data_IF_013800774961
#
_entry.id   IF_013800774961
#
_cell.length_a   1.000
_cell.length_b   1.000
_cell.length_c   1.000
_cell.angle_alpha   90.00
_cell.angle_beta   90.00
_cell.angle_gamma   90.00
#
_symmetry.space_group_name_H-M   'P 1'
#
loop_
_entity.id
_entity.type
_entity.pdbx_description
1 polymer ?
#
# COMPACT_ATOMS: atom_id res chain seq x y z
N UNK A 1 -19.10 -7.07 11.02
CA UNK A 1 -18.85 -5.97 10.85
C UNK A 1 -18.60 -5.65 8.92
N UNK A 2 -19.21 -4.76 8.60
CA UNK A 2 -18.56 -4.23 7.12
C UNK A 2 -17.31 -3.75 7.28
N UNK A 3 -16.19 -4.24 6.45
CA UNK A 3 -14.85 -3.49 6.62
C UNK A 3 -14.47 -4.07 4.72
N UNK A 4 -14.15 -3.19 4.52
CA UNK A 4 -13.40 -2.96 2.94
C UNK A 4 -11.38 -3.17 3.33
N UNK A 5 -10.99 -4.23 2.12
CA UNK A 5 -9.79 -4.17 2.06
C UNK A 5 -9.46 -3.28 0.82
N UNK A 6 -8.08 -2.65 1.10
CA UNK A 6 -7.39 -1.84 -0.17
C UNK A 6 -5.86 -2.26 0.04
N UNK A 7 -5.13 -2.05 -1.26
CA UNK A 7 -3.84 -1.96 -1.27
C UNK A 7 -3.86 -0.49 -0.86
N UNK A 8 -2.57 0.00 -1.37
CA UNK A 8 -2.24 1.63 -0.99
C UNK A 8 -0.75 1.83 -2.21
N UNK A 9 -0.02 1.31 -2.84
CA UNK A 9 0.44 1.39 -4.18
C UNK A 9 0.17 1.68 -5.39
N UNK A 10 -0.25 2.72 -6.05
CA UNK A 10 -1.37 2.59 -6.91
C UNK A 10 -2.77 2.58 -7.24
N UNK A 11 -3.12 2.51 -5.86
CA UNK A 11 -4.26 2.14 -5.88
C UNK A 11 -5.02 3.65 -4.94
N UNK A 12 -4.34 3.93 -4.12
CA UNK A 12 -4.62 5.14 -3.33
C UNK A 12 -3.76 5.56 -3.18
N UNK A 13 -2.68 6.29 -3.69
CA UNK A 13 -1.46 6.78 -3.76
C UNK A 13 -1.05 6.80 -5.43
N UNK A 14 -0.45 7.54 -6.08
CA UNK A 14 0.22 7.44 -7.38
C UNK A 14 2.25 6.71 -7.04
N UNK A 15 2.51 5.90 -7.48
CA UNK A 15 4.17 4.83 -7.76
C UNK A 15 3.96 4.63 -5.86
N UNK A 16 5.37 3.94 -5.90
CA UNK A 16 5.42 2.86 -4.77
C UNK A 16 6.09 4.05 -3.47
N UNK A 17 5.86 3.71 -2.48
CA UNK A 17 5.70 4.61 -1.19
C UNK A 17 7.52 3.87 -0.68
N UNK A 18 7.80 2.53 -0.64
CA UNK A 18 8.76 2.03 -0.75
C UNK A 18 9.95 2.72 -1.10
N UNK A 19 9.77 2.73 -2.11
CA UNK A 19 10.72 3.46 -3.78
C UNK A 19 10.97 4.88 -3.29
N UNK A 20 9.98 5.64 -3.56
CA UNK A 20 10.00 7.36 -2.98
C UNK A 20 10.89 7.59 -1.60
N UNK A 21 10.21 6.80 -0.76
CA UNK A 21 11.28 7.03 0.80
C UNK A 21 12.65 6.91 0.78
N UNK A 22 12.83 5.33 -0.11
CA UNK A 22 14.31 5.39 -0.17
C UNK A 22 14.93 6.87 -1.01
N UNK A 23 14.64 7.19 -2.29
CA UNK A 23 14.86 8.61 -2.67
C UNK A 23 14.86 9.49 -1.87
N UNK A 24 13.86 9.45 -1.14
CA UNK A 24 14.05 10.80 0.15
C UNK A 24 15.23 10.90 1.09
N UNK A 25 15.07 9.43 1.72
CA UNK A 25 16.22 9.52 2.47
C UNK A 25 17.48 9.55 2.08
N UNK A 26 17.97 8.92 0.61
CA UNK A 26 19.30 9.00 0.17
C UNK A 26 19.35 10.64 0.04
N UNK A 27 18.54 11.28 -0.50
CA UNK A 27 18.24 13.26 -1.05
C UNK A 27 18.96 13.48 0.26
N UNK A 28 17.97 13.23 1.50
CA UNK A 28 18.54 13.83 2.64
C UNK A 28 19.84 13.43 3.82
N UNK A 29 20.28 12.73 3.31
CA UNK A 29 22.04 11.60 3.48
C UNK A 29 21.94 10.99 5.13
N UNK A 30 20.69 10.52 4.84
CA UNK A 30 19.98 9.53 5.71
C UNK A 30 20.42 8.15 5.48
N UNK A 31 20.61 8.00 4.45
CA UNK A 31 21.24 6.47 3.43
C UNK A 31 21.76 6.87 2.56
N UNK A 32 22.76 5.78 2.67
CA UNK A 32 24.29 5.92 1.37
C UNK A 32 23.06 6.03 -0.11
N UNK A 33 23.86 6.72 -0.64
CA UNK A 33 23.55 6.94 -2.19
C UNK A 33 23.30 5.52 -3.00
N UNK A 34 24.13 4.67 -2.70
CA UNK A 34 24.56 2.94 -3.24
C UNK A 34 22.98 2.34 -3.36
N UNK A 35 22.80 2.55 -1.93
CA UNK A 35 21.05 1.83 -1.51
C UNK A 35 20.24 2.53 -3.37
N UNK A 36 20.00 3.88 -3.47
CA UNK A 36 19.26 3.91 -4.62
C UNK A 36 19.64 3.27 -5.54
N UNK A 37 20.86 3.27 -5.70
CA UNK A 37 21.44 3.00 -7.28
C UNK A 37 21.37 1.50 -7.27
N UNK A 38 21.80 0.54 -6.08
CA UNK A 38 21.17 -1.09 -6.15
C UNK A 38 19.89 -1.16 -6.46
N UNK A 39 18.81 -0.64 -5.79
CA UNK A 39 17.63 -0.52 -6.34
C UNK A 39 17.52 -0.43 -7.84
N UNK A 40 17.51 1.10 -8.11
CA UNK A 40 18.01 1.08 -9.53
C UNK A 40 18.36 -0.25 -10.28
N UNK A 41 19.53 -0.73 -10.13
CA UNK A 41 19.78 -1.78 -11.00
C UNK A 41 19.00 -3.20 -10.71
N UNK A 42 18.52 -3.01 -9.86
CA UNK A 42 17.18 -4.54 -9.95
C UNK A 42 16.26 -4.05 -10.72
N UNK A 43 15.45 -3.05 -10.28
CA UNK A 43 14.24 -2.24 -11.35
C UNK A 43 14.41 -2.70 -12.93
N UNK A 44 15.74 -2.25 -13.67
CA UNK A 44 16.16 -2.83 -14.40
C UNK A 44 16.44 -3.72 -14.60
N UNK A 45 16.83 -5.05 -13.91
CA UNK A 45 16.53 -6.80 -14.08
C UNK A 45 14.89 -7.12 -14.18
N UNK A 46 14.18 -6.44 -12.72
CA UNK A 46 12.91 -6.58 -13.07
C UNK A 46 12.63 -5.93 -14.49
N UNK A 47 12.35 -4.82 -14.93
CA UNK A 47 11.79 -4.61 -16.20
C UNK A 47 12.12 -5.18 -17.65
N UNK A 48 13.14 -5.54 -17.56
CA UNK A 48 13.65 -6.96 -18.49
C UNK A 48 13.33 -8.44 -18.44
N UNK A 49 12.72 -8.46 -17.30
CA UNK A 49 12.44 -9.80 -17.00
C UNK A 49 13.52 -10.70 -16.73
N UNK A 50 14.70 -10.45 -16.44
CA UNK A 50 15.50 -11.04 -15.64
C UNK A 50 15.63 -11.97 -14.15
N UNK A 51 14.55 -11.03 -13.50
CA UNK A 51 13.79 -11.41 -12.29
C UNK A 51 12.25 -11.28 -12.02
N UNK A 52 11.92 -12.07 -11.52
CA UNK A 52 10.21 -11.85 -11.14
C UNK A 52 10.35 -10.68 -10.42
N UNK A 53 9.16 -10.06 -10.32
CA UNK A 53 8.83 -8.87 -9.32
C UNK A 53 9.11 -9.21 -7.86
N UNK A 54 8.10 -10.06 -7.37
CA UNK A 54 8.42 -10.89 -6.53
C UNK A 54 10.22 -10.42 -6.01
N UNK A 55 10.89 -10.96 -6.47
CA UNK A 55 12.37 -11.44 -6.33
C UNK A 55 12.72 -9.62 -6.03
N UNK A 56 12.53 -8.83 -6.52
CA UNK A 56 12.57 -7.47 -6.96
C UNK A 56 12.28 -6.63 -5.69
N UNK A 57 11.05 -7.05 -4.90
CA UNK A 57 10.43 -6.64 -3.87
C UNK A 57 11.25 -7.30 -2.48
N UNK A 58 11.11 -8.52 -2.87
CA UNK A 58 12.27 -8.77 -1.54
C UNK A 58 13.51 -8.45 -1.56
N UNK A 59 14.56 -8.23 -2.64
CA UNK A 59 15.58 -7.41 -2.44
C UNK A 59 15.61 -6.10 -2.12
N UNK A 60 14.52 -5.38 -2.39
CA UNK A 60 14.46 -3.70 -2.28
C UNK A 60 14.38 -4.09 -0.89
N UNK A 61 13.19 -4.52 -0.20
CA UNK A 61 12.86 -4.42 1.11
C UNK A 61 14.12 -5.04 1.79
N UNK A 62 14.90 -6.48 1.57
CA UNK A 62 16.51 -6.58 2.91
C UNK A 62 17.47 -5.29 2.49
N UNK A 63 17.57 -4.84 1.21
CA UNK A 63 18.50 -4.02 1.23
C UNK A 63 18.24 -2.34 2.08
N UNK A 64 16.64 -2.18 2.18
CA UNK A 64 16.24 -1.41 3.15
C UNK A 64 16.55 -1.61 4.42
N UNK A 65 16.06 -3.00 4.75
CA UNK A 65 16.26 -3.02 5.64
C UNK A 65 17.97 -3.50 6.36
N UNK A 66 18.05 -3.94 5.67
CA UNK A 66 19.86 -3.57 6.12
C UNK A 66 20.86 -2.75 6.13
N UNK A 67 20.30 -1.58 5.34
CA UNK A 67 21.09 -0.19 5.28
C UNK A 67 20.28 0.69 6.39
N UNK A 68 19.10 0.80 7.54
CA UNK A 68 18.96 1.46 8.63
C UNK A 68 19.17 0.37 9.67
N UNK A 69 19.97 -0.60 9.53
CA UNK A 69 20.58 -1.34 10.76
C UNK A 69 21.32 -0.46 11.74
N UNK A 70 20.93 -0.13 13.07
CA UNK A 70 21.40 -0.01 14.24
C UNK A 70 20.87 1.95 13.62
N UNK A 71 19.64 2.15 13.31
CA UNK A 71 19.24 3.19 13.49
C UNK A 71 18.00 3.08 14.48
N UNK A 72 17.54 4.64 15.03
CA UNK A 72 16.62 4.59 16.18
C UNK A 72 15.40 4.75 15.78
N UNK A 73 14.66 3.81 16.05
CA UNK A 73 13.32 3.82 15.77
C UNK A 73 12.92 5.49 15.82
N UNK A 74 12.83 6.12 16.68
CA UNK A 74 12.55 7.43 17.23
C UNK A 74 13.31 8.71 15.99
N UNK A 75 14.70 8.38 15.43
CA UNK A 75 15.34 9.42 14.56
C UNK A 75 14.70 8.71 13.16
N UNK A 76 14.35 7.61 13.00
CA UNK A 76 13.50 7.17 11.88
C UNK A 76 12.04 7.42 12.01
N UNK A 77 11.45 7.46 13.18
CA UNK A 77 10.01 8.41 12.69
C UNK A 77 9.97 9.83 12.77
N UNK A 78 11.23 10.61 12.94
CA UNK A 78 10.86 11.92 12.64
C UNK A 78 11.67 12.06 11.11
N UNK A 79 12.01 10.99 10.48
CA UNK A 79 13.20 11.24 9.22
C UNK A 79 11.38 11.17 8.35
N UNK A 80 10.30 10.38 8.98
CA UNK A 80 9.28 9.77 8.05
C UNK A 80 8.45 10.69 8.09
N UNK A 81 8.14 11.48 9.62
CA UNK A 81 7.41 12.78 9.58
C UNK A 81 7.68 13.95 8.55
N UNK A 82 9.20 14.17 8.05
CA UNK A 82 9.41 15.10 7.14
C UNK A 82 8.87 14.30 5.87
N UNK A 83 9.12 13.09 5.87
CA UNK A 83 9.21 12.50 4.14
C UNK A 83 7.47 12.86 4.02
N UNK A 84 6.38 12.70 5.12
CA UNK A 84 4.53 12.64 4.80
C UNK A 84 4.68 13.93 3.92
N UNK A 85 5.11 15.39 4.33
CA UNK A 85 5.52 16.62 3.71
C UNK A 85 5.55 16.42 2.30
N UNK A 86 5.82 15.26 1.58
CA UNK A 86 6.12 15.29 -0.13
C UNK A 86 5.07 14.16 -0.19
N UNK A 87 4.85 12.88 0.89
CA UNK A 87 4.13 11.23 0.24
C UNK A 87 2.55 12.16 0.17
N UNK A 88 2.17 12.89 0.98
CA UNK A 88 1.06 13.29 0.63
C UNK A 88 0.22 13.89 -0.59
N UNK A 89 1.45 14.43 -1.55
CA UNK A 89 1.10 15.26 -2.46
C UNK A 89 1.20 13.77 -3.93
N UNK A 90 1.21 12.73 -3.27
CA UNK A 90 0.97 11.09 -4.13
C UNK A 90 -0.24 10.70 -4.09
N UNK A 91 -1.14 11.17 -3.25
CA UNK A 91 -2.18 10.80 -3.38
C UNK A 91 -3.45 10.91 -4.20
N UNK A 92 -4.22 9.57 -4.53
CA UNK A 92 -4.83 10.46 -5.83
C UNK A 92 -6.40 11.27 -5.25
N UNK A 93 -6.67 12.38 -6.19
CA UNK A 93 -7.65 13.40 -5.95
C UNK A 93 -8.90 12.46 -5.14
N UNK A 94 -9.18 11.33 -5.46
CA UNK A 94 -10.35 10.60 -4.95
C UNK A 94 -10.03 9.80 -3.67
N UNK A 95 -8.70 10.01 -3.11
CA UNK A 95 -8.37 9.23 -2.07
C UNK A 95 -9.44 9.29 -0.81
N UNK A 96 -8.97 11.10 -0.12
CA UNK A 96 -9.57 11.56 1.03
C UNK A 96 -10.53 11.20 0.85
N UNK A 97 -11.73 11.24 -0.12
CA UNK A 97 -13.27 11.32 -0.34
C UNK A 97 -13.48 9.63 0.05
N UNK A 98 -12.45 8.72 -0.66
CA UNK A 98 -12.84 7.10 -0.60
C UNK A 98 -12.95 6.93 1.00
N UNK A 99 -11.55 7.48 2.06
CA UNK A 99 -12.22 7.04 3.28
C UNK A 99 -13.13 7.51 3.52
N UNK A 100 -13.95 8.49 3.38
CA UNK A 100 -14.73 9.70 4.06
C UNK A 100 -16.13 8.60 3.65
N UNK A 101 -15.87 8.39 2.73
CA UNK A 101 -17.42 7.24 2.37
C UNK A 101 -17.12 6.37 3.19
N UNK A 102 -16.00 5.09 2.98
CA UNK A 102 -16.05 4.25 3.90
C UNK A 102 -16.80 4.88 5.36
N UNK A 103 -16.12 5.54 5.97
CA UNK A 103 -16.33 6.05 7.52
C UNK A 103 -17.84 6.60 7.74
N UNK A 104 -17.97 7.34 6.47
CA UNK A 104 -19.86 7.57 6.88
C UNK A 104 -20.66 6.47 6.46
N UNK A 105 -20.30 5.79 6.14
CA UNK A 105 -21.19 4.02 5.72
C UNK A 105 -20.51 2.90 6.74
N UNK A 106 -19.58 3.21 7.84
CA UNK A 106 -19.47 2.45 8.89
C UNK A 106 -18.92 0.65 8.04
N UNK A 107 -17.96 1.24 7.04
CA UNK A 107 -16.97 0.17 6.15
C UNK A 107 -15.30 0.35 7.16
N UNK A 108 -15.31 -0.44 8.03
CA UNK A 108 -13.92 -0.22 8.44
C UNK A 108 -12.75 -0.55 7.48
N UNK A 109 -11.69 0.88 6.84
CA UNK A 109 -10.81 0.27 6.15
C UNK A 109 -9.88 -0.64 6.58
N UNK A 110 -8.94 -1.87 5.84
CA UNK A 110 -8.22 -2.50 6.04
C UNK A 110 -7.34 -2.34 5.08
N UNK A 111 -5.61 -2.03 5.04
CA UNK A 111 -4.51 -2.02 4.54
C UNK A 111 -4.13 -3.24 4.13
N UNK A 112 -3.56 -3.86 3.05
CA UNK A 112 -2.76 -5.00 2.63
C UNK A 112 -1.93 -4.65 1.70
N UNK A 113 -0.59 -4.34 1.73
CA UNK A 113 0.08 -3.54 1.13
C UNK A 113 1.65 -4.28 1.24
N UNK A 114 2.51 -3.83 0.10
CA UNK A 114 3.70 -3.86 0.22
C UNK A 114 4.76 -2.01 0.48
N UNK A 115 3.50 -1.27 0.96
CA UNK A 115 3.98 0.05 1.60
C UNK A 115 4.23 0.24 3.18
N UNK A 116 5.52 0.35 3.53
CA UNK A 116 5.77 0.74 4.86
C UNK A 116 4.78 0.84 5.76
N UNK A 117 5.16 0.26 6.72
CA UNK A 117 3.96 0.17 7.94
C UNK A 117 4.46 1.89 8.80
N UNK A 118 5.55 2.01 8.87
CA UNK A 118 5.99 3.45 9.28
C UNK A 118 5.54 4.84 8.88
N UNK A 119 5.20 4.52 7.32
CA UNK A 119 4.29 5.78 6.37
C UNK A 119 2.68 5.32 6.84
N UNK A 120 2.49 4.04 6.83
CA UNK A 120 1.03 3.86 6.36
C UNK A 120 0.54 4.10 7.69
N UNK A 121 1.15 4.20 9.15
CA UNK A 121 0.89 4.65 10.49
C UNK A 121 -0.09 5.83 10.16
N UNK A 122 0.71 6.71 9.02
CA UNK A 122 0.37 8.25 9.78
C UNK A 122 -0.86 9.17 8.70
N UNK A 123 -1.51 7.78 7.98
CA UNK A 123 -2.71 7.90 7.65
C UNK A 123 -4.12 7.27 8.78
N UNK A 124 -3.20 6.89 9.79
CA UNK A 124 -4.47 5.65 10.50
C UNK A 124 -5.74 6.84 10.98
N UNK A 125 -5.28 7.93 11.76
CA UNK A 125 -6.64 8.60 12.34
C UNK A 125 -7.10 9.08 11.05
N UNK A 126 -6.48 9.90 10.51
CA UNK A 126 -6.71 11.05 9.17
C UNK A 126 -8.40 9.79 8.31
N UNK A 127 -7.57 8.55 7.96
CA UNK A 127 -8.21 7.63 7.39
C UNK A 127 -9.04 7.05 7.83
N UNK A 128 -9.29 6.76 9.45
CA UNK A 128 -10.04 5.63 10.25
C UNK A 128 -9.76 4.46 9.76
N UNK A 129 -8.11 4.08 9.51
CA UNK A 129 -7.80 2.48 9.08
C UNK A 129 -7.82 1.62 9.98
N UNK A 130 -8.47 0.71 10.19
CA UNK A 130 -8.80 -0.37 11.67
C UNK A 130 -7.33 -1.09 11.87
N UNK A 131 -7.03 -1.56 10.36
CA UNK A 131 -5.66 -2.11 10.58
C UNK A 131 -4.67 -2.22 9.35
N UNK A 132 -3.70 -2.38 9.68
CA UNK A 132 -2.46 -2.32 8.53
C UNK A 132 -1.21 -3.34 8.77
N UNK A 133 -1.92 -4.07 7.55
CA UNK A 133 -0.57 -5.39 6.81
C UNK A 133 0.48 -4.39 6.05
N UNK A 134 1.37 -4.49 6.48
CA UNK A 134 2.23 -3.83 5.57
C UNK A 134 3.63 -4.42 5.62
N UNK A 135 4.72 -4.12 4.87
CA UNK A 135 5.96 -3.80 5.30
C UNK A 135 6.64 -3.45 6.29
N UNK A 136 7.30 -4.24 7.26
CA UNK A 136 7.73 -3.92 8.69
C UNK A 136 8.73 -4.08 8.81
N UNK A 137 9.63 -3.65 9.63
CA UNK A 137 10.85 -3.33 9.98
C UNK A 137 10.99 -4.26 11.46
N UNK A 138 12.01 -5.25 11.60
CA UNK A 138 12.34 -5.77 13.12
C UNK A 138 12.89 -4.60 14.11
N UNK A 139 13.06 -4.52 15.34
CA UNK A 139 13.39 -3.42 15.88
C UNK A 139 13.89 -4.20 17.50
N UNK A 140 14.92 -3.95 18.22
CA UNK A 140 14.85 -4.45 19.64
C UNK A 140 15.53 -3.32 20.42
N UNK A 141 15.16 -2.58 21.72
CA UNK A 141 15.29 -1.73 22.62
C UNK A 141 15.82 -0.29 21.26
N UNK A 142 14.86 -0.29 21.15
CA UNK A 142 14.23 1.47 19.85
C UNK A 142 15.29 0.94 18.71
N UNK A 143 16.28 0.52 18.65
CA UNK A 143 17.27 0.35 17.15
C UNK A 143 16.39 -0.77 16.49
N UNK A 144 16.96 -0.47 14.99
CA UNK A 144 16.69 -1.76 13.73
C UNK A 144 17.70 -2.64 14.11
N UNK A 145 17.04 -3.92 13.77
CA UNK A 145 17.76 -4.71 13.37
C UNK A 145 18.65 -4.78 12.21
N UNK A 146 18.37 -4.48 11.21
CA UNK A 146 18.45 -5.21 9.61
C UNK A 146 17.43 -6.25 9.16
N UNK A 147 16.62 -6.46 9.90
CA UNK A 147 15.51 -8.04 9.46
C UNK A 147 14.20 -7.15 9.17
N UNK A 148 13.48 -7.71 8.35
CA UNK A 148 12.19 -7.28 7.72
C UNK A 148 11.46 -8.67 9.11
N UNK A 149 10.63 -7.91 9.36
CA UNK A 149 9.98 -7.89 10.02
C UNK A 149 8.78 -9.08 9.91
N UNK A 150 7.85 -8.68 9.13
CA UNK A 150 7.12 -8.77 8.06
C UNK A 150 6.47 -7.86 6.53
N UNK A 151 5.83 -8.40 5.66
CA UNK A 151 6.08 -8.15 4.45
C UNK A 151 4.33 -8.35 3.79
N UNK A 152 3.31 -7.94 3.74
CA UNK A 152 2.27 -8.15 3.23
C UNK A 152 1.69 -7.63 1.76
N UNK A 153 2.87 -7.62 1.09
CA UNK A 153 2.66 -6.95 -0.56
C UNK A 153 2.13 -8.44 -0.93
N UNK A 154 3.08 -9.46 -0.58
CA UNK A 154 3.30 -10.61 -1.17
C UNK A 154 1.69 -11.93 -0.79
N UNK A 155 0.86 -12.47 -1.16
CA UNK A 155 0.27 -13.61 -0.89
C UNK A 155 -1.05 -13.11 0.02
N UNK A 156 -1.47 -11.64 -0.54
CA UNK A 156 -2.37 -10.93 -0.18
C UNK A 156 -4.08 -11.76 0.45
N UNK A 157 -3.93 -13.10 -0.19
CA UNK A 157 -4.98 -14.41 -0.52
C UNK A 157 -4.98 -14.52 1.22
N UNK A 158 -3.88 -14.76 1.82
CA UNK A 158 -3.84 -15.46 2.93
C UNK A 158 -4.55 -14.28 4.06
N UNK A 159 -3.70 -12.98 3.91
CA UNK A 159 -4.86 -11.97 5.33
C UNK A 159 -5.64 -12.11 4.71
N UNK A 160 -6.33 -11.96 3.28
CA UNK A 160 -7.56 -11.72 3.23
C UNK A 160 -8.90 -13.38 3.47
N UNK A 161 -8.50 -14.22 3.83
CA UNK A 161 -9.00 -15.75 3.97
C UNK A 161 -8.97 -15.56 5.52
N UNK A 162 -7.58 -15.17 6.43
CA UNK A 162 -7.45 -14.49 8.34
C UNK A 162 -8.66 -13.65 8.57
N UNK A 163 -8.77 -12.80 7.58
CA UNK A 163 -9.90 -11.51 7.70
C UNK A 163 -11.23 -11.72 7.89
N UNK A 164 -12.03 -13.41 6.79
CA UNK A 164 -12.91 -13.85 6.74
C UNK A 164 -12.82 -14.53 7.99
N UNK A 165 -12.17 -15.16 8.04
CA UNK A 165 -12.26 -16.42 9.15
C UNK A 165 -12.62 -15.61 10.77
N UNK A 166 -11.87 -14.46 10.72
CA UNK A 166 -12.01 -13.35 12.30
C UNK A 166 -13.18 -12.68 11.99
N UNK A 167 -13.76 -12.43 10.64
CA UNK A 167 -15.11 -11.87 10.53
C UNK A 167 -16.16 -12.12 10.33
N UNK A 168 -15.98 -13.92 9.85
CA UNK A 168 -17.06 -14.46 9.00
C UNK A 168 -17.69 -14.13 7.77
N UNK A 169 -17.42 -12.94 7.39
CA UNK A 169 -17.77 -12.57 6.46
C UNK A 169 -17.15 -12.47 5.12
N UNK A 170 -16.61 -12.17 4.09
CA UNK A 170 -15.75 -11.67 3.09
C UNK A 170 -15.79 -10.04 2.86
N UNK A 171 -14.65 -9.14 2.55
CA UNK A 171 -14.49 -8.15 2.44
C UNK A 171 -15.93 -7.02 1.68
N UNK A 172 -16.49 -6.54 2.43
CA UNK A 172 -17.79 -5.45 1.50
C UNK A 172 -17.19 -4.80 0.24
N UNK A 173 -15.89 -4.49 0.68
CA UNK A 173 -14.93 -3.69 -0.80
C UNK A 173 -13.72 -4.15 -0.89
N UNK A 174 -13.16 -4.33 -1.79
CA UNK A 174 -11.78 -4.56 -2.38
C UNK A 174 -11.54 -3.71 -3.14
N UNK A 175 -10.15 -2.94 -2.90
CA UNK A 175 -9.38 -1.98 -4.15
C UNK A 175 -8.03 -2.22 -4.34
N UNK A 176 -7.80 -2.51 -5.28
CA UNK A 176 -6.29 -2.48 -5.71
C UNK A 176 -6.17 -2.34 -7.86
N UNK A 177 -4.66 -2.42 -7.81
CA UNK A 177 -4.57 -1.71 -9.53
C UNK A 177 -3.76 -3.19 -10.27
N UNK A 178 -3.46 -3.84 -9.32
CA UNK A 178 -2.58 -4.56 -10.19
C UNK A 178 -3.14 -6.42 -9.79
N UNK A 179 -2.02 -7.18 -10.51
CA UNK A 179 -2.36 -8.65 -10.34
C UNK A 179 -2.35 -9.36 -8.92
N UNK A 180 -1.61 -8.81 -8.61
CA UNK A 180 -0.76 -9.15 -6.64
C UNK A 180 -2.30 -8.81 -6.07
N UNK A 181 -2.99 -7.97 -6.44
CA UNK A 181 -4.19 -7.68 -5.75
C UNK A 181 -5.53 -8.55 -6.06
N UNK A 182 -5.72 -8.82 -7.26
CA UNK A 182 -6.71 -10.19 -7.92
C UNK A 182 -7.59 -11.11 -6.83
N UNK A 183 -6.87 -11.47 -5.47
CA UNK A 183 -7.20 -12.82 -4.64
C UNK A 183 -8.35 -11.18 -4.31
N UNK A 184 -7.82 -10.59 -3.48
CA UNK A 184 -8.07 -9.33 -2.72
C UNK A 184 -9.67 -8.98 -3.39
N UNK A 185 -9.37 -8.45 -4.62
CA UNK A 185 -11.11 -7.80 -5.36
C UNK A 185 -11.68 -9.51 -5.57
N UNK A 186 -11.00 -10.22 -5.47
CA UNK A 186 -12.54 -11.36 -5.86
C UNK A 186 -12.48 -12.18 -5.14
N UNK A 187 -12.19 -11.79 -3.94
CA UNK A 187 -12.51 -12.57 -2.62
C UNK A 187 -13.41 -11.41 -1.69
N UNK A 188 -14.05 -10.34 -2.42
CA UNK A 188 -14.91 -9.01 -2.11
C UNK A 188 -15.67 -9.21 -2.44
N UNK A 189 -17.14 -9.01 -1.70
CA UNK A 189 -18.24 -8.40 -2.24
C UNK A 189 -18.53 -8.32 -3.80
N UNK A 190 -17.63 -6.81 -3.79
CA UNK A 190 -17.53 -5.37 -4.78
C UNK A 190 -15.95 -5.30 -4.80
N UNK A 191 -16.09 -6.01 -5.78
CA UNK A 191 -14.15 -6.11 -6.32
C UNK A 191 -14.04 -4.68 -7.20
N UNK A 192 -13.07 -3.50 -7.04
CA UNK A 192 -13.07 -2.41 -7.52
C UNK A 192 -11.39 -2.07 -8.08
N UNK A 193 -11.09 -2.23 -8.88
CA UNK A 193 -9.86 -2.03 -9.58
C UNK A 193 -9.46 -0.66 -10.23
N UNK A 194 -8.39 0.18 -9.25
CA UNK A 194 -8.03 1.72 -10.04
C UNK A 194 -6.80 1.24 -10.88
N UNK A 195 -7.30 2.10 -12.19
CA UNK A 195 -6.94 1.80 -13.75
C UNK A 195 -5.81 2.87 -14.03
N UNK A 196 -4.62 3.02 -14.64
CA UNK A 196 -3.73 3.84 -14.92
C UNK A 196 -4.19 4.25 -16.45
N UNK A 197 -4.50 2.93 -17.03
CA UNK A 197 -5.06 3.14 -18.19
C UNK A 197 -6.03 2.24 -18.84
N UNK A 198 -6.63 2.67 -19.79
CA UNK A 198 -8.09 1.92 -20.19
C UNK A 198 -7.34 0.19 -20.69
N UNK A 199 -6.27 -0.09 -20.79
CA UNK A 199 -5.83 -1.34 -21.04
C UNK A 199 -5.48 -2.13 -20.06
N UNK A 200 -5.03 -1.78 -19.10
CA UNK A 200 -4.74 -2.37 -17.78
C UNK A 200 -5.60 -3.23 -17.10
N UNK A 201 -6.84 -4.27 -17.28
CA UNK A 201 -7.96 -4.84 -17.06
C UNK A 201 -7.74 -6.13 -16.42
N UNK A 202 -8.11 -6.37 -15.15
CA UNK A 202 -7.46 -7.34 -14.35
C UNK A 202 -8.53 -8.34 -14.46
N UNK A 203 -10.08 -7.64 -14.89
CA UNK A 203 -10.92 -8.85 -15.15
C UNK A 203 -12.52 -7.78 -15.08
N UNK A 204 -13.10 -8.13 -16.10
CA UNK A 204 -14.46 -7.46 -16.68
C UNK A 204 -15.43 -7.52 -15.47
N UNK A 205 -15.19 -8.24 -14.15
CA UNK A 205 -16.18 -8.62 -13.09
C UNK A 205 -15.46 -7.69 -12.19
N UNK A 206 -14.63 -6.48 -12.05
CA UNK A 206 -14.59 -5.61 -11.46
C UNK A 206 -14.92 -4.26 -12.04
N UNK A 207 -15.20 -3.88 -11.10
CA UNK A 207 -15.80 -1.68 -11.29
C UNK A 207 -14.53 -1.17 -11.44
N UNK A 208 -14.06 -0.46 -12.76
CA UNK A 208 -12.98 -0.07 -12.94
C UNK A 208 -13.31 1.65 -12.15
N UNK A 209 -12.27 2.58 -11.79
CA UNK A 209 -11.84 3.21 -11.46
C UNK A 209 -10.47 4.08 -12.34
N UNK A 210 -10.74 4.67 -12.96
CA UNK A 210 -9.64 6.07 -13.39
C UNK A 210 -9.00 6.36 -12.36
N UNK A 211 -7.51 6.39 -12.64
CA UNK A 211 -6.82 7.21 -11.21
C UNK A 211 -7.24 8.21 -11.19
N UNK A 212 -7.50 8.87 -12.23
CA UNK A 212 -7.85 10.67 -12.45
C UNK A 212 -9.08 10.90 -11.91
N UNK A 213 -10.03 9.99 -11.38
CA UNK A 213 -11.46 10.13 -11.00
C UNK A 213 -11.80 11.17 -9.83
N UNK A 214 -12.64 11.80 -10.37
CA UNK A 214 -12.98 13.45 -9.63
C UNK A 214 -14.01 12.81 -8.63
N UNK A 215 -13.90 13.14 -7.23
CA UNK A 215 -14.26 12.66 -5.76
C UNK A 215 -16.08 12.77 -6.43
N UNK A 216 -16.71 13.61 -6.86
CA UNK A 216 -18.05 13.47 -7.47
C UNK A 216 -18.46 12.58 -8.03
N UNK A 217 -17.33 11.55 -9.17
CA UNK A 217 -17.66 10.39 -9.74
C UNK A 217 -17.23 9.50 -9.01
N UNK A 218 -16.34 9.43 -7.86
CA UNK A 218 -16.04 8.31 -7.18
C UNK A 218 -17.32 7.98 -6.38
N UNK A 219 -18.47 8.84 -5.50
CA UNK A 219 -19.12 8.85 -4.86
C UNK A 219 -20.39 8.59 -5.52
N UNK A 220 -20.70 9.38 -6.49
CA UNK A 220 -21.71 8.41 -7.52
C UNK A 220 -21.47 7.00 -7.86
N UNK A 221 -20.60 6.11 -8.17
CA UNK A 221 -20.44 5.71 -8.39
C UNK A 221 -20.61 4.35 -6.75
N UNK A 222 -19.26 4.63 -5.89
CA UNK A 222 -20.14 3.66 -4.64
C UNK A 222 -21.30 3.67 -3.96
N UNK A 223 -22.05 4.96 -3.98
CA UNK A 223 -23.45 5.48 -3.65
C UNK A 223 -24.24 4.37 -4.13
N UNK A 224 -24.53 3.76 -5.20
CA UNK A 224 -25.42 2.70 -5.93
C UNK A 224 -24.96 1.86 -5.91
N UNK A 225 -23.90 1.53 -5.27
CA UNK A 225 -23.85 0.18 -5.19
C UNK A 225 -23.63 -0.13 -3.68
N UNK A 226 -23.42 0.69 -2.77
CA UNK A 226 -23.62 0.83 -0.88
C UNK A 226 -25.73 0.82 -0.55
N UNK A 227 -26.66 1.58 -1.72
CA UNK A 227 -27.85 1.58 -1.85
C UNK A 227 -28.83 -0.21 -1.78
N UNK A 228 -27.70 -0.75 -2.29
CA UNK A 228 -28.21 -2.64 -2.80
C UNK A 228 -28.05 -3.12 -1.38
#
# INVERSE_FOLDING_TARGET
MKYAVLDWDNTIRSGYTMFSLIDYLCKSSELPQSVQENVGQWTLKDRSKQITHDEYAKYACTEFAQNIRGYSTKHFADCIQQYMLLDRDSLFPFSVELFKFLHDNHIAPIIISGAPVSVLENYREEFYIKDIYGFDLHHTDGLFTGNVKSNYGFHKEHIVSELISIYGEPPYMGFGDSASDYPLLQQSTYGFQVCKSATNVLSESFTKIPSNTSNSNLISLLSKIASI
#
